data_IF_969536122612
#
_entry.id   IF_969536122612
#
_cell.length_a   1.000
_cell.length_b   1.000
_cell.length_c   1.000
_cell.angle_alpha   90.00
_cell.angle_beta   90.00
_cell.angle_gamma   90.00
#
_symmetry.space_group_name_H-M   'P 1'
#
loop_
_entity.id
_entity.type
_entity.pdbx_description
1 polymer ?
#
# COMPACT_ATOMS: atom_id res chain seq x y z
N UNK A 1 7.90 19.08 5.84
CA UNK A 1 6.91 18.24 5.31
C UNK A 1 5.98 17.57 6.24
N UNK A 2 6.32 16.70 6.86
CA UNK A 2 5.79 15.68 8.03
C UNK A 2 4.86 16.78 9.04
N UNK A 3 6.49 17.59 9.68
CA UNK A 3 6.09 18.52 10.81
C UNK A 3 5.01 19.84 10.48
N UNK A 4 4.85 19.81 9.00
CA UNK A 4 3.29 20.97 8.83
C UNK A 4 2.04 20.28 9.11
N UNK A 5 2.12 19.15 8.99
CA UNK A 5 0.54 19.01 9.26
C UNK A 5 -0.02 19.04 10.18
N UNK A 6 -0.84 19.82 10.16
CA UNK A 6 -2.11 19.94 11.32
C UNK A 6 -2.68 18.91 11.86
N UNK A 7 -2.91 18.27 12.87
CA UNK A 7 -4.11 17.30 13.44
C UNK A 7 -5.29 18.24 12.84
N UNK A 8 -6.47 17.54 11.88
CA UNK A 8 -7.68 17.55 11.90
C UNK A 8 -8.56 17.20 13.10
N UNK A 9 -9.09 18.43 13.36
CA UNK A 9 -10.38 18.11 14.55
C UNK A 9 -11.00 16.58 14.58
N UNK A 10 -10.77 15.69 15.12
CA UNK A 10 -11.25 14.40 15.29
C UNK A 10 -12.91 14.67 15.21
N UNK A 11 -13.76 14.42 14.40
CA UNK A 11 -15.19 14.56 14.01
C UNK A 11 -15.66 13.62 15.75
N UNK A 12 -16.79 13.91 15.49
CA UNK A 12 -17.88 13.07 16.41
C UNK A 12 -17.60 11.34 16.36
N UNK A 13 -17.51 10.38 17.31
CA UNK A 13 -18.24 9.37 17.35
C UNK A 13 -18.77 8.62 16.21
N UNK A 14 -19.91 9.42 16.76
CA UNK A 14 -21.16 9.10 16.07
C UNK A 14 -21.18 9.69 14.21
N UNK A 15 -20.67 10.47 14.10
CA UNK A 15 -19.61 11.38 12.52
C UNK A 15 -19.01 9.98 12.03
N UNK A 16 -17.63 10.09 12.67
CA UNK A 16 -17.19 9.03 12.05
C UNK A 16 -17.85 7.60 12.11
N UNK A 17 -18.29 7.16 12.48
CA UNK A 17 -19.29 5.82 12.48
C UNK A 17 -19.93 6.03 11.05
N UNK A 18 -21.19 6.95 10.61
CA UNK A 18 -21.59 7.23 9.52
C UNK A 18 -20.84 7.59 8.70
N UNK A 19 -19.65 8.20 8.25
CA UNK A 19 -19.05 8.36 7.43
C UNK A 19 -18.08 7.61 6.97
N UNK A 20 -18.20 6.47 8.31
CA UNK A 20 -17.44 5.17 7.68
C UNK A 20 -18.50 3.96 6.96
N UNK A 21 -19.74 3.99 7.54
CA UNK A 21 -20.51 3.48 6.68
C UNK A 21 -20.56 3.56 5.47
N UNK A 22 -21.08 5.01 4.76
CA UNK A 22 -21.04 5.47 3.76
C UNK A 22 -20.05 5.18 3.11
N UNK A 23 -18.70 5.22 3.76
CA UNK A 23 -17.51 4.84 2.81
C UNK A 23 -17.25 3.29 2.50
N UNK A 24 -17.87 2.15 2.82
CA UNK A 24 -18.22 0.70 3.01
C UNK A 24 -19.22 0.70 1.88
N UNK A 25 -20.25 1.34 1.79
CA UNK A 25 -21.28 0.97 0.84
C UNK A 25 -20.97 1.60 -0.29
N UNK A 26 -20.10 2.76 -0.32
CA UNK A 26 -19.42 3.42 -1.64
C UNK A 26 -18.52 2.57 -2.32
N UNK A 27 -17.20 1.94 -1.25
CA UNK A 27 -16.54 1.12 -1.50
C UNK A 27 -16.80 -0.44 -2.39
N UNK A 28 -18.08 -1.09 -1.86
CA UNK A 28 -18.69 -2.25 -2.25
C UNK A 28 -19.37 -1.65 -3.60
N UNK A 29 -19.84 -0.60 -4.21
CA UNK A 29 -20.39 -0.43 -5.09
C UNK A 29 -19.17 -0.04 -6.51
N UNK A 30 -18.28 0.38 -6.03
CA UNK A 30 -16.84 0.93 -7.21
C UNK A 30 -16.14 -0.13 -7.30
N UNK A 31 -16.29 -1.24 -6.55
CA UNK A 31 -15.95 -2.72 -6.60
C UNK A 31 -16.40 -3.09 -7.88
N UNK A 32 -17.83 -3.20 -7.94
CA UNK A 32 -18.27 -4.02 -9.12
C UNK A 32 -17.82 -3.36 -10.51
N UNK A 33 -17.45 -1.81 -10.41
CA UNK A 33 -17.38 -0.77 -11.78
C UNK A 33 -15.73 -0.92 -11.87
N UNK A 34 -15.08 -1.39 -10.82
CA UNK A 34 -13.54 -1.87 -10.63
C UNK A 34 -13.55 -3.41 -11.67
N UNK A 35 -14.62 -4.48 -11.12
CA UNK A 35 -14.74 -5.86 -12.15
C UNK A 35 -14.98 -5.90 -13.19
N UNK A 36 -15.91 -5.04 -13.63
CA UNK A 36 -16.60 -4.77 -14.97
C UNK A 36 -15.88 -3.94 -16.18
N UNK A 37 -14.71 -2.45 -15.59
CA UNK A 37 -13.84 -2.09 -16.43
C UNK A 37 -12.59 -2.58 -16.45
N UNK A 38 -12.56 -4.16 -15.54
CA UNK A 38 -11.13 -4.73 -15.31
C UNK A 38 -10.02 -3.80 -14.74
N UNK A 39 -10.21 -3.21 -14.40
CA UNK A 39 -9.05 -2.18 -13.41
C UNK A 39 -7.95 -3.23 -12.42
N UNK A 40 -7.17 -3.22 -12.63
CA UNK A 40 -6.32 -3.72 -11.55
C UNK A 40 -5.65 -2.73 -10.33
N UNK A 41 -6.33 -3.24 -9.46
CA UNK A 41 -5.99 -2.02 -8.14
C UNK A 41 -5.20 -2.62 -7.72
N UNK A 42 -3.65 -1.04 -7.16
CA UNK A 42 -2.84 -1.72 -6.24
C UNK A 42 -2.81 -1.13 -5.19
N UNK A 43 -3.21 -1.71 -3.73
CA UNK A 43 -2.98 -0.96 -2.83
C UNK A 43 -1.53 -0.88 -1.77
N UNK A 44 -0.99 -0.06 -1.90
CA UNK A 44 0.09 0.05 -1.06
C UNK A 44 0.18 0.45 0.81
N UNK A 45 0.18 -0.14 1.52
CA UNK A 45 -0.01 0.12 2.65
C UNK A 45 1.75 0.38 3.28
N UNK A 46 2.04 2.19 3.53
CA UNK A 46 2.95 2.19 4.20
C UNK A 46 3.22 3.10 5.67
N UNK A 47 3.83 2.85 6.29
CA UNK A 47 4.32 3.72 8.19
C UNK A 47 5.26 2.57 8.88
N UNK A 48 5.13 3.28 10.16
CA UNK A 48 5.69 2.71 11.12
C UNK A 48 5.13 1.63 11.33
N UNK A 49 6.21 0.44 12.17
CA UNK A 49 5.74 -0.54 12.77
C UNK A 49 4.64 -0.06 13.80
N UNK A 50 3.36 -1.64 13.53
CA UNK A 50 2.71 -1.06 14.65
C UNK A 50 1.71 0.28 14.49
N UNK A 51 1.55 0.71 13.29
CA UNK A 51 0.86 1.86 12.93
C UNK A 51 -0.80 1.49 12.06
N UNK A 52 -0.96 0.48 12.79
CA UNK A 52 -2.20 -0.24 12.56
C UNK A 52 -2.34 -0.82 10.86
N UNK A 53 -1.48 -0.63 9.74
CA UNK A 53 -1.60 -0.66 8.59
C UNK A 53 -2.31 -2.41 8.55
N UNK A 54 -2.16 -3.52 9.17
CA UNK A 54 -2.69 -4.78 8.91
C UNK A 54 -4.26 -4.69 9.39
N UNK A 55 -5.00 -3.72 10.82
CA UNK A 55 -6.19 -3.33 11.32
C UNK A 55 -6.73 -2.47 9.91
N UNK A 56 -6.48 -1.23 9.25
CA UNK A 56 -6.87 -0.62 8.16
C UNK A 56 -7.04 -1.83 6.94
N UNK A 57 -5.65 -2.67 6.45
CA UNK A 57 -6.75 -3.42 5.52
C UNK A 57 -8.03 -4.16 5.79
N UNK A 58 -7.38 -4.82 6.66
CA UNK A 58 -8.85 -6.13 7.47
C UNK A 58 -9.82 -5.14 7.42
N UNK A 59 -10.14 -3.90 7.53
CA UNK A 59 -11.57 -2.96 8.09
C UNK A 59 -11.78 -2.41 6.31
N UNK A 60 -10.96 -2.88 5.29
CA UNK A 60 -11.49 -2.62 4.09
C UNK A 60 -11.98 -3.40 3.28
N UNK A 61 -11.06 -4.53 3.86
CA UNK A 61 -11.44 -6.04 2.62
C UNK A 61 -12.76 -6.57 3.52
N UNK A 62 -13.19 -6.12 4.34
CA UNK A 62 -14.96 -6.89 4.82
C UNK A 62 -15.62 -6.22 3.70
N UNK A 63 -15.57 -5.44 3.12
CA UNK A 63 -16.62 -4.60 2.18
C UNK A 63 -15.81 -5.11 0.47
N UNK A 64 -15.56 -5.70 0.34
CA UNK A 64 -14.82 -6.55 -1.32
C UNK A 64 -14.94 -7.87 -0.96
N UNK A 65 -15.46 -8.33 -2.11
CA UNK A 65 -15.92 -10.07 -2.28
C UNK A 65 -14.24 -10.55 -2.29
N UNK A 66 -14.30 -11.62 -1.38
CA UNK A 66 -12.92 -12.30 -1.43
C UNK A 66 -12.41 -13.02 -2.52
N UNK A 67 -13.52 -13.33 -3.42
CA UNK A 67 -12.69 -13.55 -4.72
C UNK A 67 -12.14 -12.17 -5.40
N UNK A 68 -11.94 -11.44 -5.16
CA UNK A 68 -11.41 -10.18 -5.66
C UNK A 68 -10.37 -9.45 -5.26
N UNK A 69 -9.97 -9.67 -4.44
CA UNK A 69 -8.85 -9.38 -3.69
C UNK A 69 -7.57 -10.40 -3.09
N UNK A 70 -6.10 -9.98 -2.72
CA UNK A 70 -5.29 -10.52 -2.28
C UNK A 70 -5.05 -9.32 -1.33
N UNK A 71 -4.64 -9.97 -0.02
CA UNK A 71 -3.55 -9.52 0.59
C UNK A 71 -2.17 -10.09 1.12
N UNK A 72 -0.99 -9.67 0.43
CA UNK A 72 0.24 -10.17 0.10
C UNK A 72 1.29 -8.72 1.26
N UNK A 73 1.71 -10.07 2.35
CA UNK A 73 2.51 -9.51 3.46
C UNK A 73 4.08 -9.95 2.68
N UNK A 74 4.99 -8.75 2.32
CA UNK A 74 6.14 -9.38 2.34
C UNK A 74 7.11 -9.94 3.51
N UNK A 75 7.45 -11.09 3.63
CA UNK A 75 8.88 -11.63 4.00
C UNK A 75 9.56 -11.44 4.00
N UNK A 76 10.71 -11.71 5.39
CA UNK A 76 12.26 -11.21 4.26
C UNK A 76 12.71 -11.91 3.33
N UNK A 77 13.46 -11.49 2.72
CA UNK A 77 14.47 -11.86 1.89
C UNK A 77 14.92 -13.31 1.96
N UNK A 78 14.82 -13.66 1.02
CA UNK A 78 15.23 -15.73 0.81
C UNK A 78 16.30 -15.32 0.28
N UNK A 79 17.37 -16.36 0.18
CA UNK A 79 18.60 -16.22 -0.91
C UNK A 79 18.25 -15.83 -2.19
N UNK A 80 17.25 -16.69 -2.90
CA UNK A 80 17.01 -16.24 -3.70
C UNK A 80 16.39 -15.19 -4.63
N UNK A 81 15.65 -14.17 -3.43
CA UNK A 81 15.19 -13.11 -3.62
C UNK A 81 16.41 -12.17 -4.42
N UNK A 82 17.50 -12.11 -2.78
CA UNK A 82 18.68 -11.64 -3.07
C UNK A 82 19.20 -11.25 -4.54
N UNK A 83 19.43 -12.33 -5.02
CA UNK A 83 20.04 -13.06 -6.18
C UNK A 83 19.06 -12.20 -7.45
N UNK A 84 17.88 -12.02 -7.25
CA UNK A 84 17.14 -11.81 -8.34
C UNK A 84 16.98 -9.60 -8.23
N UNK A 85 16.57 -8.59 -9.40
CA UNK A 85 16.11 -7.53 -9.20
C UNK A 85 15.24 -6.93 -8.10
N UNK A 86 16.07 -6.03 -7.05
CA UNK A 86 15.29 -5.44 -5.95
C UNK A 86 13.32 -5.44 -6.40
N UNK A 87 12.97 -5.11 -7.43
CA UNK A 87 11.58 -5.10 -7.50
C UNK A 87 10.75 -6.64 -8.52
N UNK A 88 12.15 -6.97 -8.73
CA UNK A 88 10.94 -8.56 -8.99
C UNK A 88 9.93 -8.89 -7.83
N UNK A 89 10.19 -9.16 -6.64
CA UNK A 89 9.08 -9.87 -5.69
C UNK A 89 7.82 -9.14 -5.46
N UNK A 90 7.83 -7.78 -5.66
CA UNK A 90 6.59 -7.34 -5.94
C UNK A 90 6.04 -7.10 -7.54
N UNK A 91 6.87 -6.81 -8.53
CA UNK A 91 6.27 -7.24 -9.64
C UNK A 91 5.34 -8.54 -10.01
N UNK A 92 5.60 -9.82 -9.18
CA UNK A 92 5.45 -11.05 -8.87
C UNK A 92 3.91 -11.28 -8.16
N UNK A 93 3.80 -9.78 -7.83
CA UNK A 93 2.21 -9.71 -6.55
C UNK A 93 1.77 -8.12 -7.34
N UNK A 94 1.66 -8.04 -8.39
CA UNK A 94 0.73 -7.31 -9.40
C UNK A 94 -0.66 -7.52 -9.11
N UNK A 95 -1.87 -6.82 -8.78
CA UNK A 95 -3.06 -7.59 -9.50
C UNK A 95 -3.55 -8.19 -10.76
N UNK A 96 -4.56 -8.63 -10.87
CA UNK A 96 -4.71 -8.98 -12.11
C UNK A 96 -6.11 -7.97 -12.45
N UNK A 97 -6.77 -8.16 -13.67
CA UNK A 97 -7.80 -7.56 -14.47
C UNK A 97 -8.76 -7.43 -13.50
N UNK A 98 -9.19 -6.60 -13.33
CA UNK A 98 -10.73 -6.21 -12.61
C UNK A 98 -10.38 -6.74 -10.52
N UNK A 99 -9.29 -6.92 -10.02
CA UNK A 99 -8.99 -7.44 -8.88
C UNK A 99 -8.41 -6.70 -8.36
N UNK A 100 -8.30 -6.50 -6.70
CA UNK A 100 -7.52 -5.78 -5.86
C UNK A 100 -6.54 -6.63 -5.00
N UNK A 101 -4.87 -5.53 -5.21
CA UNK A 101 -3.79 -6.82 -4.12
C UNK A 101 -3.74 -5.16 -3.13
N UNK A 102 -3.54 -5.87 -1.74
CA UNK A 102 -3.44 -5.33 -0.75
C UNK A 102 -1.49 -5.53 -0.29
N UNK A 103 -0.73 -4.49 -0.24
CA UNK A 103 0.43 -4.99 0.12
C UNK A 103 0.70 -3.72 1.68
N UNK A 104 0.90 -5.01 2.73
CA UNK A 104 0.83 -4.55 4.00
C UNK A 104 2.03 -4.21 4.22
N UNK A 105 3.07 -4.47 3.61
CA UNK A 105 4.59 -3.90 4.03
C UNK A 105 5.35 -4.06 2.17
N UNK A 106 5.81 -2.56 1.65
CA UNK A 106 5.78 -2.28 0.40
C UNK A 106 7.58 -2.39 0.08
N UNK A 107 7.95 -1.43 -0.68
CA UNK A 107 9.10 -1.51 -1.83
C UNK A 107 9.79 0.12 -0.17
N UNK A 108 8.80 0.99 0.27
CA UNK A 108 9.82 2.13 1.13
C UNK A 108 9.63 1.62 2.53
N UNK A 109 9.16 0.44 2.76
CA UNK A 109 9.46 0.38 4.45
C UNK A 109 11.14 -0.87 3.98
N UNK A 110 10.75 -1.45 2.80
CA UNK A 110 12.73 -2.08 2.91
C UNK A 110 13.35 -1.05 2.33
N UNK A 111 13.67 -0.22 1.35
CA UNK A 111 14.40 0.79 1.27
C UNK A 111 14.76 1.47 2.68
N UNK A 112 13.63 2.16 3.44
CA UNK A 112 13.54 2.47 5.08
C UNK A 112 14.95 1.81 5.64
N UNK A 113 14.29 0.68 5.81
CA UNK A 113 14.78 -0.20 6.55
C UNK A 113 16.58 -0.62 6.60
N UNK A 114 16.62 -0.75 5.12
CA UNK A 114 17.79 -0.88 4.54
C UNK A 114 18.81 0.25 4.75
N UNK A 115 18.42 1.50 4.44
CA UNK A 115 19.08 2.84 4.85
C UNK A 115 19.15 3.21 6.18
N UNK A 116 18.15 2.72 7.50
CA UNK A 116 18.87 2.99 8.85
C UNK A 116 20.11 1.60 9.17
N UNK A 117 19.83 0.67 8.95
CA UNK A 117 21.01 -0.57 9.00
C UNK A 117 22.30 0.10 8.40
N UNK A 118 22.34 1.13 7.05
CA UNK A 118 23.04 1.59 6.46
C UNK A 118 23.87 0.36 5.77
N UNK A 119 22.62 -0.19 5.28
CA UNK A 119 23.15 -1.10 4.46
C UNK A 119 23.16 -0.78 2.81
N UNK A 120 22.85 0.33 2.49
CA UNK A 120 23.05 1.06 1.17
C UNK A 120 23.55 2.29 1.15
N UNK A 121 24.30 2.80 0.17
CA UNK A 121 25.09 3.70 -0.10
C UNK A 121 23.86 5.11 -0.62
N UNK A 122 24.12 6.19 -0.54
CA UNK A 122 23.13 7.31 -1.04
C UNK A 122 22.95 6.87 -2.51
N UNK A 123 23.98 6.51 -2.77
CA UNK A 123 23.57 6.60 -4.48
C UNK A 123 22.95 5.16 -4.78
N UNK A 124 22.98 3.89 -3.96
CA UNK A 124 22.23 3.01 -4.31
C UNK A 124 20.56 3.08 -3.59
N UNK A 125 21.04 4.12 -2.61
CA UNK A 125 19.30 4.73 -2.13
C UNK A 125 18.32 5.46 -3.36
N UNK A 126 19.21 6.27 -4.00
CA UNK A 126 18.78 7.18 -4.80
C UNK A 126 18.30 6.04 -6.08
N UNK A 127 19.35 5.06 -6.36
CA UNK A 127 18.62 4.73 -7.45
C UNK A 127 17.34 3.49 -7.17
N UNK A 128 16.95 3.32 -5.88
CA UNK A 128 15.92 2.20 -5.49
C UNK A 128 14.89 3.09 -5.59
N UNK A 129 14.86 4.04 -5.70
CA UNK A 129 13.91 5.12 -5.14
C UNK A 129 13.29 5.59 -6.46
N UNK A 130 14.70 5.71 -7.36
CA UNK A 130 14.76 5.64 -9.29
C UNK A 130 13.46 4.84 -9.32
N UNK A 131 14.23 3.35 -9.53
CA UNK A 131 13.19 2.45 -9.57
C UNK A 131 11.87 1.81 -9.55
N UNK A 132 11.60 2.84 -8.20
CA UNK A 132 10.28 2.40 -8.03
C UNK A 132 8.79 3.36 -8.51
N UNK A 133 9.91 5.03 -8.69
CA UNK A 133 9.21 5.45 -9.29
C UNK A 133 8.46 5.24 -10.81
N UNK A 134 9.72 4.87 -11.42
CA UNK A 134 9.35 3.73 -12.74
C UNK A 134 8.80 2.54 -12.63
N UNK A 135 9.03 2.12 -11.86
CA UNK A 135 7.93 0.63 -11.55
C UNK A 135 6.54 1.26 -11.90
N UNK A 136 5.86 2.38 -10.45
CA UNK A 136 4.86 2.88 -10.44
C UNK A 136 4.58 3.56 -11.76
N UNK A 137 4.80 4.23 -12.75
CA UNK A 137 4.61 4.86 -13.68
C UNK A 137 4.61 3.51 -14.45
N UNK A 138 5.40 2.93 -14.78
CA UNK A 138 5.01 1.42 -15.84
C UNK A 138 3.53 0.91 -15.48
N UNK A 139 2.87 0.91 -14.31
CA UNK A 139 2.12 0.40 -13.81
C UNK A 139 0.71 1.34 -14.10
N UNK A 140 0.88 2.59 -13.65
CA UNK A 140 -0.17 3.22 -14.02
C UNK A 140 -0.46 4.02 -15.77
N UNK A 141 1.13 3.77 -16.52
CA UNK A 141 0.70 3.66 -18.00
C UNK A 141 0.10 2.22 -18.36
N UNK A 142 0.08 1.55 -18.44
CA UNK A 142 -0.84 0.18 -18.24
C UNK A 142 -2.52 -0.21 -17.67
N UNK A 143 -2.50 1.05 -17.35
CA UNK A 143 -3.89 1.30 -16.29
C UNK A 143 -4.09 0.84 -15.12
N UNK A 144 -3.41 0.68 -14.16
CA UNK A 144 -3.13 0.54 -13.23
C UNK A 144 -4.04 1.23 -12.44
N UNK A 145 -4.63 0.93 -11.22
CA UNK A 145 -4.83 2.12 -10.10
C UNK A 145 -4.12 1.50 -9.19
N UNK A 146 -3.07 2.41 -8.84
CA UNK A 146 -2.14 2.88 -7.67
C UNK A 146 -2.64 3.69 -6.69
N UNK A 147 -2.55 3.25 -5.68
CA UNK A 147 -3.20 3.85 -4.01
C UNK A 147 -2.23 3.32 -3.13
N UNK A 148 -1.36 4.66 -2.65
CA UNK A 148 -0.50 4.61 -1.75
C UNK A 148 -1.15 5.55 -0.15
N UNK A 149 -1.07 4.35 0.62
CA UNK A 149 -0.85 5.07 2.20
C UNK A 149 -0.19 4.96 3.09
N UNK A 150 0.09 6.19 3.79
CA UNK A 150 1.02 6.32 4.51
C UNK A 150 0.61 6.26 5.98
N UNK A 151 0.59 5.85 6.60
CA UNK A 151 0.06 5.58 8.22
C UNK A 151 0.60 6.38 9.23
N UNK A 152 1.12 7.15 9.53
CA UNK A 152 1.69 8.15 10.33
C UNK A 152 1.22 8.77 11.70
N UNK A 153 1.98 7.76 12.86
CA UNK A 153 1.58 8.01 14.34
C UNK A 153 2.16 8.75 15.11
N UNK A 154 2.11 9.07 16.38
CA UNK A 154 3.04 9.59 16.83
C UNK A 154 3.54 9.17 18.05
N UNK A 155 4.72 9.29 18.15
CA UNK A 155 5.33 8.21 19.39
C UNK A 155 5.29 8.14 20.66
N UNK A 156 3.86 8.46 20.95
CA UNK A 156 2.78 8.20 22.16
C UNK A 156 2.00 6.93 22.10
N UNK A 157 1.38 6.94 20.39
CA UNK A 157 0.79 6.08 19.87
C UNK A 157 1.36 4.72 19.88
#
# INVERSE_FOLDING_TARGET
>A
MLKEWKELDKPGEEELKLRLDAAKEKLARQQLLIKEQKIPVLVVMEGWGTSGKGYSIGQIIQNIDPRFFKVESMQKKTEEDERKPFLYRYFAKIPEAGKFVFLDTAWMDEITDASLHKELSEMAYTNRIESVRRFERQLTDNGYLVMKFFLHISKKE
#
